data_IF_120088909823
#
_entry.id   IF_120088909823
#
_cell.length_a   1.000
_cell.length_b   1.000
_cell.length_c   1.000
_cell.angle_alpha   90.00
_cell.angle_beta   90.00
_cell.angle_gamma   90.00
#
_symmetry.space_group_name_H-M   'P 1'
#
loop_
_entity.id
_entity.type
_entity.pdbx_description
1 polymer ?
#
# COMPACT_ATOMS: atom_id res chain seq x y z
N UNK A 1 24.60 35.04 8.04
CA UNK A 1 24.00 33.94 8.39
C UNK A 1 22.73 33.97 9.40
N UNK A 2 21.88 33.97 7.92
CA UNK A 2 20.07 33.84 8.11
C UNK A 2 19.51 32.80 9.25
N UNK A 3 18.46 33.53 9.94
CA UNK A 3 17.94 32.11 11.09
C UNK A 3 16.61 31.72 10.22
N UNK A 4 17.13 30.26 10.31
CA UNK A 4 15.90 29.34 9.88
C UNK A 4 14.81 29.48 10.85
N UNK A 5 13.56 30.20 10.39
CA UNK A 5 12.72 30.03 11.14
C UNK A 5 12.10 28.55 11.14
N UNK A 6 11.63 27.97 12.06
CA UNK A 6 10.90 26.75 12.54
C UNK A 6 9.44 27.13 11.91
N UNK A 7 8.88 27.01 10.91
CA UNK A 7 7.32 27.45 10.72
C UNK A 7 6.80 26.20 11.37
N UNK A 8 6.06 25.82 12.52
CA UNK A 8 5.37 24.86 12.92
C UNK A 8 3.81 24.92 12.23
N UNK A 9 3.84 23.97 11.41
CA UNK A 9 2.03 24.13 10.89
C UNK A 9 1.04 23.25 11.31
N UNK A 10 0.71 23.81 12.36
CA UNK A 10 -0.50 23.32 13.12
C UNK A 10 -1.95 24.07 12.39
N UNK A 11 -2.21 22.84 11.33
CA UNK A 11 -3.59 23.28 10.73
C UNK A 11 -4.72 22.04 11.03
N UNK A 12 -5.10 23.01 11.99
CA UNK A 12 -6.79 22.02 12.49
C UNK A 12 -7.41 22.47 10.99
N UNK A 13 -8.28 21.74 10.61
CA UNK A 13 -9.32 21.95 9.74
C UNK A 13 -10.40 21.23 10.71
N UNK A 14 -11.34 22.19 11.22
CA UNK A 14 -12.66 22.25 11.55
C UNK A 14 -13.87 22.49 10.23
N UNK A 15 -14.55 21.33 9.75
CA UNK A 15 -15.61 21.96 9.52
C UNK A 15 -16.57 21.54 10.20
N UNK A 16 -17.33 22.81 10.66
CA UNK A 16 -18.70 22.50 11.44
C UNK A 16 -19.74 22.17 10.71
N UNK A 17 -20.44 21.16 10.99
CA UNK A 17 -21.98 20.85 10.85
C UNK A 17 -22.80 19.87 11.29
N UNK A 18 -23.30 20.54 12.34
CA UNK A 18 -24.87 20.15 13.56
C UNK A 18 -24.52 18.52 14.08
N UNK A 19 -24.26 19.31 15.66
CA UNK A 19 -24.24 18.15 16.65
C UNK A 19 -26.00 17.84 16.75
N UNK A 20 -25.81 16.20 16.94
CA UNK A 20 -26.86 15.17 17.79
C UNK A 20 -25.68 14.58 18.43
N UNK A 21 -25.80 14.60 19.31
CA UNK A 21 -24.84 13.76 20.35
C UNK A 21 -25.93 12.83 21.01
N UNK A 22 -25.58 11.68 20.19
CA UNK A 22 -25.82 10.12 21.40
C UNK A 22 -24.61 10.01 21.88
N UNK A 23 -24.40 10.23 23.08
CA UNK A 23 -23.39 9.71 24.32
C UNK A 23 -23.22 8.57 23.73
N UNK A 24 -22.37 7.74 23.08
CA UNK A 24 -21.96 6.44 23.57
C UNK A 24 -20.63 5.97 24.13
N UNK A 25 -20.74 5.60 24.91
CA UNK A 25 -20.15 5.41 26.19
C UNK A 25 -18.29 5.42 26.04
N UNK A 26 -18.09 6.61 26.73
CA UNK A 26 -15.85 7.00 26.14
C UNK A 26 -14.93 5.50 26.81
N UNK A 27 -15.47 4.67 27.11
CA UNK A 27 -14.72 3.56 27.43
C UNK A 27 -14.26 2.97 26.31
N UNK A 28 -14.93 2.36 25.56
CA UNK A 28 -14.50 1.64 24.39
C UNK A 28 -13.31 2.38 23.55
N UNK A 29 -13.61 3.56 23.36
CA UNK A 29 -12.41 3.84 22.29
C UNK A 29 -11.21 4.05 23.10
N UNK A 30 -11.23 3.83 24.08
CA UNK A 30 -9.90 3.87 25.38
C UNK A 30 -8.97 2.89 25.04
N UNK A 31 -9.36 1.45 25.07
CA UNK A 31 -8.37 0.49 24.37
C UNK A 31 -7.94 0.14 23.06
N UNK A 32 -9.21 0.35 21.63
CA UNK A 32 -8.47 0.27 20.86
C UNK A 32 -7.61 1.51 20.56
N UNK A 33 -7.54 2.98 20.91
CA UNK A 33 -7.23 4.22 20.78
C UNK A 33 -5.80 3.58 21.58
N UNK A 34 -5.42 2.74 22.92
CA UNK A 34 -4.42 2.46 23.30
C UNK A 34 -3.64 1.70 22.35
N UNK A 35 -4.36 0.57 22.26
CA UNK A 35 -3.47 -0.51 21.30
C UNK A 35 -2.81 0.45 19.74
N UNK A 36 -3.64 1.42 19.24
CA UNK A 36 -3.11 2.11 18.58
C UNK A 36 -1.77 2.90 18.21
N UNK A 37 -2.20 3.45 19.39
CA UNK A 37 -1.12 4.28 19.68
C UNK A 37 0.02 3.91 19.94
N UNK A 38 0.33 2.30 20.97
CA UNK A 38 1.39 1.40 21.23
C UNK A 38 1.77 0.98 20.21
N UNK A 39 1.15 0.29 18.87
CA UNK A 39 1.45 1.10 17.59
C UNK A 39 2.64 2.30 17.44
N UNK A 40 1.63 3.14 17.16
CA UNK A 40 2.53 3.72 16.55
C UNK A 40 3.81 4.45 17.44
N UNK A 41 3.67 4.53 18.38
CA UNK A 41 5.20 4.61 19.60
C UNK A 41 6.14 3.57 19.01
N UNK A 42 5.68 2.54 18.92
CA UNK A 42 7.00 1.14 18.54
C UNK A 42 7.23 1.06 17.82
N UNK A 43 6.36 1.73 16.34
CA UNK A 43 6.57 1.41 14.81
C UNK A 43 6.63 2.47 13.80
N UNK A 44 6.20 3.70 14.57
CA UNK A 44 6.31 5.14 13.70
C UNK A 44 7.46 5.85 13.83
N UNK A 45 8.12 6.54 13.07
CA UNK A 45 9.24 7.31 13.25
C UNK A 45 8.74 8.71 13.73
N UNK A 46 9.48 9.67 14.76
CA UNK A 46 8.71 10.89 14.88
C UNK A 46 8.53 11.69 14.06
N UNK A 47 9.37 11.56 12.60
CA UNK A 47 8.68 12.36 11.45
C UNK A 47 7.96 12.00 10.68
N UNK A 48 7.17 10.69 10.69
CA UNK A 48 6.11 9.98 9.76
C UNK A 48 5.03 10.58 9.94
N UNK A 49 4.44 11.21 8.62
CA UNK A 49 3.35 11.92 8.20
C UNK A 49 2.04 10.62 8.58
N UNK A 50 1.21 10.65 9.62
CA UNK A 50 0.04 9.87 9.72
C UNK A 50 -0.97 10.66 8.72
N UNK A 51 -0.99 9.73 7.69
CA UNK A 51 -2.92 9.77 6.97
C UNK A 51 -3.51 9.08 7.68
N UNK A 52 -4.78 9.56 8.10
CA UNK A 52 -6.04 8.90 9.18
C UNK A 52 -7.40 8.94 8.64
N UNK A 53 -7.70 8.28 7.59
CA UNK A 53 -9.05 8.10 6.81
C UNK A 53 -10.07 8.22 7.61
N UNK A 54 -11.18 8.15 7.89
CA UNK A 54 -12.36 8.10 9.25
C UNK A 54 -13.51 8.06 8.54
N UNK A 55 -14.17 7.13 7.45
CA UNK A 55 -15.34 7.57 7.11
C UNK A 55 -16.60 6.70 8.20
N UNK A 56 -16.03 6.07 9.21
CA UNK A 56 -16.89 5.91 10.31
C UNK A 56 -17.18 6.35 11.34
N UNK A 57 -18.18 7.36 11.76
CA UNK A 57 -18.63 8.02 12.80
C UNK A 57 -18.33 7.50 14.13
N UNK A 58 -18.04 6.32 14.44
CA UNK A 58 -17.71 5.85 15.38
C UNK A 58 -16.59 5.43 16.05
N UNK A 59 -15.33 5.89 15.11
CA UNK A 59 -14.19 6.38 15.26
C UNK A 59 -13.45 8.01 15.54
N UNK A 60 -14.49 8.88 15.32
CA UNK A 60 -14.33 10.44 14.90
C UNK A 60 -13.60 11.29 15.70
N UNK A 61 -13.60 10.15 17.34
CA UNK A 61 -12.56 10.99 18.43
C UNK A 61 -11.68 10.23 18.59
N UNK A 62 -11.31 9.54 17.66
CA UNK A 62 -9.54 9.04 17.83
C UNK A 62 -8.95 9.69 17.72
N UNK A 63 -7.88 9.64 19.45
CA UNK A 63 -6.77 10.22 19.81
C UNK A 63 -5.81 9.85 18.99
N UNK A 64 -5.24 10.20 17.93
CA UNK A 64 -3.79 9.70 17.38
C UNK A 64 -2.70 10.27 18.28
N UNK A 65 -1.15 9.96 17.93
CA UNK A 65 -0.43 11.10 18.29
C UNK A 65 0.60 11.03 16.96
N UNK A 66 1.31 12.75 17.01
CA UNK A 66 2.12 13.13 15.89
C UNK A 66 1.27 14.02 14.82
N UNK A 67 2.11 14.77 13.78
CA UNK A 67 1.91 15.58 12.42
C UNK A 67 0.86 14.12 11.85
N UNK A 68 -0.42 14.86 12.51
CA UNK A 68 -2.10 13.62 11.50
C UNK A 68 -2.43 14.63 10.53
N UNK A 69 -2.95 14.12 9.74
CA UNK A 69 -3.53 14.20 8.48
C UNK A 69 -4.89 13.58 8.30
N UNK A 70 -6.23 14.37 9.18
CA UNK A 70 -7.51 13.67 9.13
C UNK A 70 -8.20 13.76 7.75
N UNK A 71 -8.55 13.18 7.48
CA UNK A 71 -9.99 12.85 6.32
C UNK A 71 -11.10 11.90 6.61
N UNK A 72 -12.47 12.88 6.80
CA UNK A 72 -13.64 12.03 7.07
C UNK A 72 -14.55 11.93 5.75
N UNK A 73 -14.03 12.16 4.90
CA UNK A 73 -14.44 12.29 3.12
C UNK A 73 -13.29 12.04 2.34
N UNK A 74 -13.38 11.00 1.11
CA UNK A 74 -12.56 11.06 0.04
C UNK A 74 -12.63 12.24 -1.11
N UNK A 75 -12.15 12.74 -0.75
CA UNK A 75 -11.77 14.11 -1.38
C UNK A 75 -10.28 14.50 -1.23
N UNK A 76 -9.89 15.51 -2.41
CA UNK A 76 -7.96 15.57 -2.48
C UNK A 76 -8.37 16.55 -1.41
N UNK A 77 -7.17 16.78 -1.10
CA UNK A 77 -6.87 18.03 -0.34
C UNK A 77 -5.51 18.90 -1.08
N UNK A 78 -5.34 19.95 -1.69
CA UNK A 78 -4.64 20.63 -2.04
C UNK A 78 -3.10 20.64 -1.94
N UNK A 79 -3.31 20.83 -0.57
CA UNK A 79 -2.34 20.99 0.40
C UNK A 79 -1.04 19.26 0.71
N UNK A 80 -2.15 18.58 0.49
CA UNK A 80 -1.62 16.90 1.46
C UNK A 80 -0.95 16.62 0.02
N UNK A 81 -0.84 17.41 -0.89
CA UNK A 81 -0.20 16.35 -2.44
C UNK A 81 1.46 16.84 -2.86
N UNK A 82 2.37 17.49 -1.42
CA UNK A 82 3.56 17.86 -0.89
C UNK A 82 4.04 16.87 -0.19
N UNK A 83 2.88 15.74 0.33
CA UNK A 83 3.45 15.36 2.22
C UNK A 83 3.59 13.85 1.49
N UNK A 84 4.63 13.64 1.82
CA UNK A 84 5.41 11.65 1.87
C UNK A 84 4.83 11.05 2.87
N UNK A 85 3.82 10.53 2.84
CA UNK A 85 2.97 9.51 4.17
C UNK A 85 3.79 8.27 4.26
N UNK A 86 4.08 7.59 5.32
CA UNK A 86 4.56 6.51 5.66
C UNK A 86 3.77 5.53 6.92
N UNK A 87 2.82 6.60 6.98
CA UNK A 87 2.00 5.50 7.94
C UNK A 87 0.68 5.82 7.59
N UNK A 88 -0.46 4.81 7.37
CA UNK A 88 -1.57 5.32 6.78
C UNK A 88 -2.56 4.66 8.23
N UNK A 89 -3.42 5.19 8.71
CA UNK A 89 -4.33 4.54 9.27
C UNK A 89 -5.65 4.88 9.05
N UNK A 90 -6.46 3.56 8.35
CA UNK A 90 -7.41 3.76 7.80
C UNK A 90 -8.83 2.94 8.61
N UNK A 91 -9.68 3.37 8.78
CA UNK A 91 -10.96 2.74 9.54
C UNK A 91 -11.72 2.38 7.88
N UNK A 92 -11.95 1.22 7.79
CA UNK A 92 -12.60 0.54 6.50
C UNK A 92 -14.21 0.18 7.20
N UNK A 93 -15.20 0.76 6.91
CA UNK A 93 -16.22 0.58 6.90
C UNK A 93 -16.96 -0.28 5.65
N UNK A 94 -17.83 -1.35 6.25
CA UNK A 94 -18.45 -2.52 5.21
C UNK A 94 -18.45 -1.69 3.56
N UNK A 95 -17.98 -2.44 2.80
CA UNK A 95 -18.33 -2.03 1.09
C UNK A 95 -17.57 -1.00 0.83
N UNK A 96 -16.84 -0.30 1.82
CA UNK A 96 -16.25 0.75 1.25
C UNK A 96 -14.82 0.65 0.85
N UNK A 97 -13.99 -0.30 0.93
CA UNK A 97 -12.94 -0.65 0.81
C UNK A 97 -12.01 -0.73 -0.24
N UNK A 98 -12.31 -0.85 -1.57
CA UNK A 98 -12.02 -0.60 -3.33
C UNK A 98 -12.44 0.66 -3.11
N UNK A 99 -13.42 1.58 -2.80
CA UNK A 99 -13.27 3.19 -3.18
C UNK A 99 -12.77 3.65 -2.25
N UNK A 100 -11.99 3.61 -0.64
CA UNK A 100 -10.64 3.89 -0.46
C UNK A 100 -9.66 3.89 -1.10
N UNK A 101 -9.35 2.72 -1.44
CA UNK A 101 -8.11 2.29 -2.20
C UNK A 101 -7.71 2.88 -3.51
N UNK A 102 -9.14 2.84 -4.21
CA UNK A 102 -8.85 3.74 -5.55
C UNK A 102 -8.45 5.10 -5.46
N UNK A 103 -9.11 5.95 -4.05
CA UNK A 103 -8.89 6.82 -3.61
C UNK A 103 -7.71 7.39 -3.47
N UNK A 104 -7.02 6.45 -2.51
CA UNK A 104 -5.73 6.59 -2.55
C UNK A 104 -4.62 6.29 -3.29
N UNK A 105 -4.64 5.18 -4.32
CA UNK A 105 -3.76 4.88 -5.49
C UNK A 105 -4.16 6.30 -6.64
N UNK A 106 -5.42 6.85 -6.82
CA UNK A 106 -5.01 8.13 -7.77
C UNK A 106 -4.59 9.43 -7.09
N UNK A 107 -4.23 9.26 -5.46
CA UNK A 107 -3.55 9.94 -4.58
C UNK A 107 -2.31 10.73 -5.07
N UNK A 108 -1.70 11.80 -5.08
CA UNK A 108 -0.38 12.03 -5.68
C UNK A 108 0.46 11.16 -4.39
N UNK A 109 0.37 11.13 -3.06
CA UNK A 109 0.94 10.84 -2.06
C UNK A 109 0.39 9.33 -2.10
N UNK A 110 0.52 8.39 -2.90
CA UNK A 110 0.50 7.35 -2.65
C UNK A 110 1.30 6.51 -2.60
N UNK A 111 1.90 6.11 -1.41
CA UNK A 111 2.72 5.16 -0.95
C UNK A 111 2.73 3.91 -0.42
N UNK A 112 2.48 2.87 -1.25
CA UNK A 112 2.16 0.88 -0.80
C UNK A 112 3.16 0.66 -0.15
N UNK A 113 4.13 1.22 0.09
CA UNK A 113 5.57 0.65 1.13
C UNK A 113 5.46 1.30 2.20
N UNK A 114 4.45 2.01 2.65
CA UNK A 114 4.16 2.83 3.77
C UNK A 114 3.38 1.70 4.81
N UNK A 115 3.77 1.96 6.34
CA UNK A 115 2.59 0.95 7.26
C UNK A 115 1.40 1.20 7.28
N UNK A 116 0.43 0.60 7.06
CA UNK A 116 -0.75 0.40 7.16
C UNK A 116 -1.31 -0.05 7.82
N UNK A 117 -2.67 0.86 9.00
CA UNK A 117 -3.34 -0.18 10.14
C UNK A 117 -4.81 0.01 9.77
N UNK A 118 -4.99 -0.95 9.56
CA UNK A 118 -6.81 -1.38 8.94
C UNK A 118 -7.28 -1.77 10.08
N UNK A 119 -8.79 -0.78 10.49
CA UNK A 119 -9.50 -1.00 10.94
C UNK A 119 -10.42 -1.93 10.63
N UNK A 120 -10.79 -2.82 10.99
CA UNK A 120 -11.82 -3.58 9.97
C UNK A 120 -13.17 -4.33 10.91
N UNK A 121 -14.24 -4.08 10.14
CA UNK A 121 -15.39 -4.65 10.84
C UNK A 121 -15.92 -6.29 10.12
N UNK A 122 -15.58 -6.95 10.86
CA UNK A 122 -15.27 -8.31 11.26
C UNK A 122 -16.13 -9.26 9.64
N UNK A 123 -16.33 -8.64 8.59
CA UNK A 123 -16.76 -9.73 7.49
C UNK A 123 -15.99 -9.89 6.32
N UNK A 124 -15.15 -9.33 5.84
CA UNK A 124 -14.87 -9.13 4.50
C UNK A 124 -13.51 -8.67 4.40
N UNK A 125 -12.52 -10.35 4.88
CA UNK A 125 -11.25 -9.97 4.81
C UNK A 125 -10.91 -10.65 3.59
N UNK A 126 -11.15 -11.43 3.01
CA UNK A 126 -11.02 -12.25 1.59
C UNK A 126 -10.30 -11.33 0.22
N UNK A 127 -11.71 -10.26 -0.01
CA UNK A 127 -11.71 -9.68 -1.05
C UNK A 127 -10.93 -8.48 -1.00
N UNK A 128 -9.91 -7.84 0.30
CA UNK A 128 -9.26 -7.23 0.66
C UNK A 128 -8.24 -7.32 0.15
N UNK A 129 -7.73 -8.61 0.56
CA UNK A 129 -6.19 -9.58 0.32
C UNK A 129 -5.76 -9.18 -1.13
N UNK A 130 -6.76 -9.52 -2.41
CA UNK A 130 -6.61 -9.50 -3.78
C UNK A 130 -6.83 -7.41 -4.22
N UNK A 131 -7.35 -6.80 -3.82
CA UNK A 131 -6.84 -5.57 -4.01
C UNK A 131 -5.66 -4.92 -3.29
N UNK A 132 -5.42 -5.35 -2.12
CA UNK A 132 -3.81 -4.82 -1.61
C UNK A 132 -2.91 -5.52 -2.51
N UNK A 133 -3.10 -6.88 -3.03
CA UNK A 133 -1.97 -7.37 -3.96
C UNK A 133 -1.79 -6.97 -4.93
N UNK A 134 -3.15 -6.05 -5.95
CA UNK A 134 -3.45 -5.27 -7.09
C UNK A 134 -2.09 -4.21 -6.51
N UNK A 135 -2.83 -3.95 -5.67
CA UNK A 135 -1.62 -2.32 -5.58
C UNK A 135 0.02 -2.47 -4.73
N UNK A 136 0.13 -3.64 -4.76
CA UNK A 136 1.37 -3.94 -4.24
C UNK A 136 1.53 -3.42 -2.65
N UNK A 137 0.43 -3.20 -1.84
CA UNK A 137 0.61 -3.24 -0.79
C UNK A 137 0.82 -3.91 0.72
N UNK A 138 2.02 -3.99 0.59
CA UNK A 138 2.41 -5.46 2.12
C UNK A 138 2.43 -5.50 2.96
N UNK A 139 3.07 -3.85 3.68
CA UNK A 139 2.99 -3.51 5.15
C UNK A 139 1.96 -3.24 5.70
N UNK A 140 1.48 -4.10 5.98
CA UNK A 140 -0.42 -4.19 6.28
C UNK A 140 -0.31 -4.46 7.82
N UNK A 141 -1.13 -4.10 8.83
CA UNK A 141 -2.00 -4.32 9.88
C UNK A 141 -3.38 -4.80 9.86
N UNK A 142 -4.39 -5.73 9.92
CA UNK A 142 -5.47 -5.78 10.43
C UNK A 142 -6.16 -5.95 11.64
N UNK A 143 -6.45 -4.80 12.76
CA UNK A 143 -7.28 -4.62 13.88
C UNK A 143 -8.76 -4.99 13.43
N UNK A 144 -8.72 -6.01 14.49
CA UNK A 144 -10.53 -7.13 14.47
C UNK A 144 -10.79 -6.49 15.94
N UNK A 145 -11.43 -5.99 16.25
CA UNK A 145 -11.72 -5.86 17.78
C UNK A 145 -13.37 -6.82 17.67
N UNK A 146 -12.60 -8.03 18.77
CA UNK A 146 -13.80 -9.02 19.20
C UNK A 146 -14.28 -8.91 20.40
N UNK A 147 -13.63 -7.79 21.32
CA UNK A 147 -14.62 -7.65 22.75
C UNK A 147 -13.83 -6.14 23.03
N UNK A 148 -14.98 -5.58 23.50
CA UNK A 148 -14.48 -4.36 24.61
C UNK A 148 -13.02 -3.64 24.37
N UNK A 149 -11.93 -5.08 25.32
CA UNK A 149 -11.22 -4.92 25.64
C UNK A 149 -9.62 -5.85 24.77
N UNK A 150 -10.13 -6.70 24.13
CA UNK A 150 -9.50 -7.58 23.22
C UNK A 150 -9.27 -7.09 21.22
N UNK A 151 -8.53 -6.91 21.15
CA UNK A 151 -8.17 -6.47 19.51
C UNK A 151 -7.42 -7.42 18.86
N UNK A 152 -7.62 -8.50 18.47
CA UNK A 152 -6.83 -9.46 17.37
C UNK A 152 -6.19 -8.70 16.42
N UNK A 153 -4.63 -8.75 16.02
CA UNK A 153 -3.37 -8.27 15.05
C UNK A 153 -3.47 -9.03 14.17
N UNK A 154 -3.69 -8.67 13.08
CA UNK A 154 -3.36 -10.09 11.96
C UNK A 154 -2.43 -9.27 10.67
N UNK A 155 -2.15 -10.07 9.99
CA UNK A 155 -1.32 -9.42 8.70
C UNK A 155 -1.07 -10.59 7.81
N UNK A 156 -0.95 -10.23 6.39
CA UNK A 156 -0.98 -11.31 5.07
C UNK A 156 0.39 -11.03 4.38
N UNK A 157 1.13 -12.57 3.91
CA UNK A 157 2.16 -12.87 3.53
C UNK A 157 2.17 -12.51 2.16
N UNK A 158 2.16 -11.81 0.92
CA UNK A 158 1.59 -11.61 -0.08
C UNK A 158 2.16 -12.42 -0.96
N UNK A 159 3.93 -13.10 -1.03
CA UNK A 159 4.74 -13.47 -2.00
C UNK A 159 4.81 -14.83 -1.15
N UNK A 160 4.05 -15.38 -0.45
CA UNK A 160 3.97 -16.90 0.31
C UNK A 160 2.94 -17.81 -0.58
N UNK A 161 3.41 -19.00 -0.66
CA UNK A 161 2.27 -20.07 -1.39
C UNK A 161 1.34 -19.92 -0.58
N UNK A 162 1.21 -19.35 1.21
CA UNK A 162 0.06 -19.07 1.41
C UNK A 162 -0.83 -17.50 1.18
N UNK A 163 -0.21 -16.89 0.59
CA UNK A 163 -0.66 -15.24 0.30
C UNK A 163 -2.09 -15.20 0.35
N UNK A 164 -2.94 -15.75 0.72
CA UNK A 164 -4.62 -15.84 0.56
C UNK A 164 -4.74 -15.80 2.44
N UNK A 165 -4.25 -15.89 2.85
CA UNK A 165 -4.32 -15.93 4.46
C UNK A 165 -4.13 -15.14 5.12
N UNK A 166 -5.16 -14.81 6.15
CA UNK A 166 -4.61 -13.75 7.48
C UNK A 166 -3.78 -15.20 8.22
N UNK A 167 -2.63 -13.84 8.93
CA UNK A 167 -1.80 -14.67 10.08
C UNK A 167 -2.12 -13.66 11.05
N UNK A 168 -2.68 -14.46 12.38
CA UNK A 168 -2.89 -13.44 13.67
C UNK A 168 -1.44 -13.47 14.18
N UNK A 169 -1.13 -12.14 14.36
CA UNK A 169 0.10 -12.04 14.66
C UNK A 169 0.20 -12.23 16.40
N UNK A 170 -0.67 -11.45 16.92
CA UNK A 170 -1.16 -11.68 18.33
C UNK A 170 -2.59 -10.66 18.36
N UNK A 171 -2.31 -9.67 19.64
CA UNK A 171 -3.33 -8.99 20.21
C UNK A 171 -3.11 -8.22 20.82
N UNK A 172 -3.93 -7.12 21.09
CA UNK A 172 -3.90 -6.14 22.17
C UNK A 172 -4.98 -6.49 23.35
N UNK A 173 -4.68 -6.28 24.68
CA UNK A 173 -5.25 -6.99 25.80
C UNK A 173 -5.65 -5.68 26.18
N UNK A 174 -6.50 -4.93 27.15
CA UNK A 174 -6.89 -3.40 27.30
C UNK A 174 -6.00 -2.32 26.94
N UNK A 175 -6.13 -2.22 25.87
CA UNK A 175 -4.89 -1.56 25.21
C UNK A 175 -3.62 -1.79 25.56
N UNK A 176 -2.91 -2.55 25.52
CA UNK A 176 -2.06 -2.89 25.53
C UNK A 176 -1.15 -4.47 25.01
N UNK A 177 -0.39 -4.18 23.99
CA UNK A 177 -0.23 -5.13 23.08
C UNK A 177 0.78 -6.49 23.97
N UNK A 178 0.34 -8.07 23.81
CA UNK A 178 0.56 -8.94 24.40
C UNK A 178 2.52 -9.27 24.65
N UNK A 179 2.83 -8.84 23.52
CA UNK A 179 4.45 -9.02 23.18
C UNK A 179 4.97 -7.90 22.61
N UNK A 180 6.30 -8.31 22.40
CA UNK A 180 7.64 -7.07 21.56
C UNK A 180 7.88 -7.47 20.09
N UNK A 181 6.72 -8.51 19.56
CA UNK A 181 7.17 -8.76 18.15
C UNK A 181 6.80 -7.44 16.87
N UNK A 182 8.09 -7.87 16.41
CA UNK A 182 7.55 -7.04 15.00
C UNK A 182 6.14 -6.88 13.97
N UNK A 183 5.44 -5.73 14.64
CA UNK A 183 4.68 -6.18 14.07
C UNK A 183 4.23 -5.80 12.34
N UNK A 184 5.55 -5.24 11.84
CA UNK A 184 6.03 -4.53 10.44
C UNK A 184 7.11 -5.49 10.15
N UNK A 185 6.92 -7.14 9.39
CA UNK A 185 8.16 -7.78 9.17
C UNK A 185 8.21 -7.45 7.93
N UNK A 186 9.65 -7.59 7.09
CA UNK A 186 9.75 -7.50 5.91
C UNK A 186 9.57 -8.14 5.29
N UNK A 187 8.18 -8.67 4.64
CA UNK A 187 7.65 -9.10 3.60
C UNK A 187 8.59 -9.59 2.33
N UNK A 188 8.99 -8.47 2.10
CA UNK A 188 9.81 -8.59 0.56
C UNK A 188 10.75 -10.18 0.55
N UNK A 189 10.74 -10.47 -0.63
CA UNK A 189 11.63 -11.61 -0.57
C UNK A 189 13.01 -11.52 -0.45
N UNK A 190 13.73 -11.72 0.23
CA UNK A 190 14.89 -11.38 0.48
C UNK A 190 16.33 -11.89 -0.90
N UNK A 191 15.52 -12.63 -1.80
CA UNK A 191 16.16 -13.29 -2.72
C UNK A 191 15.20 -13.22 -3.85
N UNK A 192 15.13 -11.99 -5.16
CA UNK A 192 14.18 -12.41 -6.57
C UNK A 192 15.23 -13.23 -7.61
N UNK A 193 15.79 -14.09 -7.06
CA UNK A 193 16.67 -15.21 -7.60
C UNK A 193 15.53 -16.16 -8.97
N UNK A 194 15.78 -16.16 -10.14
CA UNK A 194 14.68 -16.11 -11.20
C UNK A 194 13.71 -16.18 -10.77
N UNK A 195 13.01 -14.98 -10.65
CA UNK A 195 11.34 -14.08 -10.62
C UNK A 195 11.69 -13.42 -12.09
N UNK A 196 10.60 -13.82 -13.33
CA UNK A 196 10.49 -13.86 -14.27
C UNK A 196 9.56 -12.21 -13.80
N UNK A 197 10.14 -11.36 -14.67
CA UNK A 197 9.40 -9.96 -14.72
C UNK A 197 8.81 -9.74 -16.29
N UNK A 198 7.66 -9.80 -16.54
CA UNK A 198 7.10 -9.58 -17.63
C UNK A 198 7.19 -7.86 -17.97
N UNK A 199 7.50 -7.80 -19.40
CA UNK A 199 7.48 -6.54 -19.34
C UNK A 199 6.99 -6.62 -20.75
N UNK A 200 5.80 -5.23 -20.80
CA UNK A 200 4.92 -5.05 -21.90
C UNK A 200 5.54 -3.67 -22.79
N UNK A 201 6.14 -4.29 -24.31
CA UNK A 201 6.56 -3.44 -24.78
C UNK A 201 5.76 -3.07 -26.26
N UNK A 202 5.80 -1.50 -26.49
CA UNK A 202 5.37 -0.97 -27.61
C UNK A 202 6.21 -0.78 -28.91
N UNK A 203 5.66 -1.19 -29.83
CA UNK A 203 6.86 -0.70 -31.01
C UNK A 203 7.06 0.87 -31.49
N UNK A 204 7.47 1.34 -30.86
CA UNK A 204 8.15 3.23 -31.08
C UNK A 204 9.81 3.30 -31.78
N UNK A 205 9.82 3.31 -32.78
CA UNK A 205 10.78 3.50 -32.93
C UNK A 205 11.18 4.94 -32.81
N UNK A 206 12.60 5.56 -32.00
CA UNK A 206 13.98 4.43 -32.06
C UNK A 206 14.32 3.49 -30.72
N UNK A 207 12.49 4.11 -29.77
CA UNK A 207 13.40 3.69 -28.31
C UNK A 207 12.87 1.73 -28.67
N UNK A 208 11.82 1.10 -29.06
CA UNK A 208 11.44 -0.16 -29.54
C UNK A 208 10.65 -0.66 -31.22
N UNK A 209 11.90 -1.25 -31.78
CA UNK A 209 11.58 -1.71 -33.11
C UNK A 209 11.48 -3.10 -33.03
N UNK A 210 10.25 -3.50 -33.87
CA UNK A 210 9.81 -4.92 -33.72
C UNK A 210 10.16 -5.45 -35.47
N UNK A 211 11.45 -5.60 -35.26
CA UNK A 211 11.31 -6.45 -37.10
C UNK A 211 11.90 -7.47 -36.98
N UNK A 212 11.21 -8.74 -37.82
CA UNK A 212 11.38 -9.86 -38.78
C UNK A 212 11.96 -10.87 -37.30
N UNK A 213 11.02 -10.54 -36.34
CA UNK A 213 10.81 -12.07 -35.20
C UNK A 213 12.39 -11.00 -33.88
N UNK A 214 12.98 -9.88 -34.68
CA UNK A 214 13.89 -9.47 -33.81
C UNK A 214 13.51 -7.92 -33.17
N UNK A 215 13.57 -7.97 -31.89
CA UNK A 215 13.18 -6.81 -30.87
C UNK A 215 14.59 -6.48 -30.18
N UNK A 216 14.81 -5.04 -31.03
CA UNK A 216 15.99 -4.03 -31.00
C UNK A 216 15.07 -2.32 -30.29
N UNK A 217 16.25 -2.05 -30.24
CA UNK A 217 15.68 -0.24 -29.65
C UNK A 217 16.49 0.33 -28.01
N UNK A 218 16.62 1.60 -28.26
CA UNK A 218 17.34 2.53 -27.11
C UNK A 218 16.53 1.69 -25.61
N UNK A 219 15.43 1.61 -25.60
CA UNK A 219 14.96 0.71 -23.96
C UNK A 219 15.36 -0.60 -24.28
N UNK A 220 15.52 -1.51 -24.95
CA UNK A 220 15.93 -2.73 -24.87
C UNK A 220 17.58 -2.93 -24.09
N UNK A 221 18.52 -1.89 -24.89
CA UNK A 221 20.06 -1.62 -24.73
C UNK A 221 19.67 -1.06 -22.98
N UNK A 222 18.97 -0.56 -22.68
CA UNK A 222 19.37 0.09 -21.52
C UNK A 222 18.51 -0.78 -20.29
N UNK A 223 17.96 -1.75 -20.84
CA UNK A 223 17.31 -2.89 -19.73
C UNK A 223 18.09 -4.07 -19.85
N UNK A 224 19.16 -4.23 -21.00
CA UNK A 224 20.13 -5.36 -20.97
C UNK A 224 21.57 -4.25 -19.95
N UNK A 225 21.63 -3.57 -20.37
CA UNK A 225 22.49 -2.67 -19.23
C UNK A 225 22.29 -2.73 -17.92
N UNK A 226 21.34 -2.09 -17.38
CA UNK A 226 20.68 -2.52 -15.92
C UNK A 226 20.49 -4.42 -15.63
N UNK A 227 20.29 -4.80 -16.63
CA UNK A 227 20.60 -6.18 -16.07
C UNK A 227 21.75 -7.24 -15.61
N UNK A 228 23.31 -6.66 -16.59
CA UNK A 228 24.36 -6.72 -16.80
C UNK A 228 25.13 -6.35 -15.83
N UNK A 229 25.00 -4.64 -15.16
CA UNK A 229 25.67 -3.72 -14.81
C UNK A 229 25.43 -3.76 -13.28
N UNK A 230 25.13 -5.13 -12.96
CA UNK A 230 24.62 -5.11 -10.73
C UNK A 230 25.49 -6.63 -10.88
N UNK A 231 26.87 -6.78 -10.83
CA UNK A 231 27.52 -7.76 -10.34
C UNK A 231 27.71 -8.10 -8.94
N UNK A 232 27.01 -7.11 -8.09
CA UNK A 232 27.30 -6.64 -6.65
C UNK A 232 26.09 -7.20 -6.20
N UNK A 233 24.65 -6.93 -6.83
CA UNK A 233 24.03 -7.10 -6.45
C UNK A 233 22.62 -7.94 -7.30
N UNK A 234 22.68 -9.59 -7.17
CA UNK A 234 22.20 -10.97 -8.03
C UNK A 234 20.41 -9.97 -8.43
N UNK A 235 20.58 -9.16 -9.65
CA UNK A 235 18.88 -9.37 -9.91
C UNK A 235 18.80 -9.87 -11.06
N UNK A 236 17.28 -10.80 -10.87
CA UNK A 236 16.81 -11.47 -12.00
C UNK A 236 17.33 -11.55 -13.30
N UNK A 237 17.38 -12.95 -13.95
CA UNK A 237 17.13 -13.20 -15.09
C UNK A 237 15.74 -12.50 -15.70
N UNK A 238 15.93 -11.76 -16.35
CA UNK A 238 14.96 -10.94 -17.19
C UNK A 238 14.46 -11.98 -18.52
N UNK A 239 13.09 -12.48 -18.13
CA UNK A 239 12.12 -13.15 -19.34
C UNK A 239 11.18 -12.39 -19.93
N UNK A 240 11.73 -11.57 -21.23
CA UNK A 240 10.62 -11.00 -21.96
C UNK A 240 9.52 -11.98 -22.51
N UNK A 241 8.24 -11.09 -22.42
CA UNK A 241 7.05 -11.65 -23.07
C UNK A 241 6.60 -10.59 -24.12
N UNK A 242 7.03 -10.46 -25.07
CA UNK A 242 6.28 -9.45 -25.73
C UNK A 242 5.27 -9.92 -26.94
N UNK A 243 4.33 -8.53 -25.90
CA UNK A 243 2.60 -8.60 -26.43
C UNK A 243 2.82 -7.31 -27.80
N UNK A 244 2.81 -8.26 -29.21
CA UNK A 244 2.36 -7.22 -29.97
C UNK A 244 0.63 -6.36 -30.17
N UNK A 245 0.59 -5.10 -29.31
CA UNK A 245 -0.66 -4.75 -29.62
C UNK A 245 -0.77 -3.92 -30.98
N UNK A 246 -1.29 -4.47 -32.19
CA UNK A 246 -1.73 -3.56 -33.43
C UNK A 246 -2.56 -2.95 -33.26
N UNK A 247 -2.45 -1.16 -32.85
CA UNK A 247 -3.58 -0.34 -33.88
C UNK A 247 -4.09 -0.22 -34.80
N UNK A 248 -5.05 -1.25 -35.40
CA UNK A 248 -5.93 -1.05 -36.41
C UNK A 248 -6.89 0.49 -36.19
N UNK A 249 -6.23 1.52 -36.94
CA UNK A 249 -7.46 2.61 -37.25
C UNK A 249 -9.07 1.91 -37.88
N UNK A 250 -9.87 1.69 -37.30
CA UNK A 250 -11.35 1.37 -37.67
C UNK A 250 -11.43 0.48 -36.47
N UNK A 251 -12.83 0.36 -36.02
CA UNK A 251 -12.84 -1.03 -34.87
C UNK A 251 -13.37 -1.97 -34.96
N UNK A 252 -12.41 -2.76 -34.26
CA UNK A 252 -12.28 -4.65 -34.12
C UNK A 252 -11.60 -4.99 -33.39
N UNK A 253 -12.54 -5.65 -32.08
CA UNK A 253 -11.18 -5.90 -31.29
C UNK A 253 -10.24 -7.21 -31.34
N UNK A 254 -9.43 -7.27 -31.15
CA UNK A 254 -8.30 -8.88 -31.84
C UNK A 254 -7.50 -9.43 -30.62
N UNK A 255 -7.03 -10.07 -30.97
CA UNK A 255 -6.27 -11.28 -29.92
C UNK A 255 -5.01 -10.91 -29.61
N UNK A 256 -4.72 -10.72 -28.58
CA UNK A 256 -3.04 -10.57 -27.96
C UNK A 256 -2.69 -11.67 -28.40
N UNK A 257 -1.53 -11.76 -28.80
CA UNK A 257 -0.54 -12.64 -29.08
C UNK A 257 0.74 -12.71 -28.14
N UNK A 258 1.03 -13.35 -27.23
CA UNK A 258 1.93 -13.62 -26.32
C UNK A 258 2.95 -14.55 -26.56
N UNK A 259 3.72 -14.34 -26.86
CA UNK A 259 4.93 -14.88 -27.01
C UNK A 259 6.03 -14.86 -26.10
N UNK A 260 6.33 -16.02 -25.35
CA UNK A 260 7.63 -16.08 -24.79
C UNK A 260 8.69 -16.46 -25.37
N UNK A 261 9.66 -15.56 -25.35
CA UNK A 261 10.99 -15.67 -25.49
C UNK A 261 12.08 -16.50 -24.52
N UNK A 262 11.71 -17.69 -24.68
CA UNK A 262 12.94 -18.65 -24.10
C UNK A 262 14.14 -18.74 -24.71
N UNK A 263 15.97 -18.07 -23.99
CA UNK A 263 16.50 -18.84 -24.04
C UNK A 263 16.91 -20.14 -24.38
N UNK A 264 16.87 -20.87 -25.30
CA UNK A 264 17.47 -22.06 -25.48
C UNK A 264 18.64 -22.37 -24.81
N UNK A 265 19.04 -22.52 -24.17
CA UNK A 265 20.02 -23.19 -23.12
C UNK A 265 21.17 -24.44 -24.85
N UNK A 266 21.84 -23.54 -25.05
CA UNK A 266 22.53 -24.22 -25.64
C UNK A 266 23.93 -24.99 -24.92
N UNK A 267 24.24 -26.28 -24.80
CA UNK A 267 24.94 -26.82 -23.86
C UNK A 267 25.59 -26.25 -22.54
#
# INVERSE_FOLDING_TARGET
>A
MRPIQLVTLLTIIDNFDAFNLTWLTNENLTHLQSCINEIQYRHANPEDIIFFINLDPKYRYLKLHGPIVIQNELREVAQFQLMHVNFYIIVVPKGYFERIFNFLVLSTNWNPRAKFVLLLQEDLLKDFLVILQKYFVYNVLFLVEKTHSDVDIMTYYPFTLASNEFQILGGCHNGKLRDDRNLFPNKLLKNWKNYPVSIILFHFPPYIILENDQTQGIELSLFEIVSNGHDEVQVPKLSFVIGSASVAAEGGVRQQIVRRLGKKATK
#
